data_IF_822790305923
#
_entry.id   IF_822790305923
#
_cell.length_a   1.000
_cell.length_b   1.000
_cell.length_c   1.000
_cell.angle_alpha   90.00
_cell.angle_beta   90.00
_cell.angle_gamma   90.00
#
_symmetry.space_group_name_H-M   'P 1'
#
loop_
_entity.id
_entity.type
_entity.pdbx_description
1 polymer ?
#
# COMPACT_ATOMS: atom_id res chain seq x y z
N UNK A 1 -4.78 -83.82 15.62
CA UNK A 1 -4.20 -82.78 15.99
C UNK A 1 -3.60 -82.13 14.71
N UNK A 2 -3.21 -82.90 13.63
CA UNK A 2 -2.28 -82.37 12.73
C UNK A 2 -2.70 -81.50 11.89
N UNK A 3 -4.01 -81.58 11.40
CA UNK A 3 -4.72 -81.26 10.32
C UNK A 3 -5.21 -79.68 11.24
N UNK A 4 -5.30 -79.85 12.58
CA UNK A 4 -5.99 -78.58 12.97
C UNK A 4 -4.75 -77.55 13.14
N UNK A 5 -3.66 -78.07 13.38
CA UNK A 5 -2.17 -77.42 13.28
C UNK A 5 -1.76 -76.86 12.17
N UNK A 6 -2.17 -77.32 10.97
CA UNK A 6 -2.06 -76.90 9.65
C UNK A 6 -2.82 -75.86 9.15
N UNK A 7 -4.34 -76.38 9.88
CA UNK A 7 -5.14 -74.86 9.69
C UNK A 7 -5.12 -73.61 10.23
N UNK A 8 -4.08 -73.92 11.32
CA UNK A 8 -4.15 -72.17 12.45
C UNK A 8 -2.81 -72.07 11.61
N UNK A 9 -1.69 -72.40 10.98
CA UNK A 9 -0.99 -71.89 10.37
C UNK A 9 -1.29 -71.28 9.27
N UNK A 10 -2.32 -71.45 8.62
CA UNK A 10 -2.49 -71.60 7.29
C UNK A 10 -3.64 -70.08 7.06
N UNK A 11 -4.17 -70.14 8.32
CA UNK A 11 -5.17 -68.65 9.00
C UNK A 11 -4.51 -67.81 9.46
N UNK A 12 -3.17 -67.99 10.04
CA UNK A 12 -1.59 -66.95 10.66
C UNK A 12 -1.36 -66.23 9.69
N UNK A 13 -0.95 -67.15 8.26
CA UNK A 13 -0.62 -66.92 7.07
C UNK A 13 -1.13 -66.12 6.25
N UNK A 14 -3.07 -65.61 6.30
CA UNK A 14 -3.24 -65.28 5.55
C UNK A 14 -3.76 -63.99 6.71
N UNK A 15 -3.88 -64.09 7.59
CA UNK A 15 -4.05 -62.91 8.50
C UNK A 15 -2.62 -61.60 8.37
N UNK A 16 -1.61 -62.44 8.24
CA UNK A 16 -0.28 -61.67 7.85
C UNK A 16 -0.09 -61.29 6.53
N UNK A 17 -0.68 -61.86 5.51
CA UNK A 17 -0.97 -61.49 4.43
C UNK A 17 -2.01 -59.75 4.70
N UNK A 18 -2.99 -59.78 4.69
CA UNK A 18 -4.14 -58.94 4.79
C UNK A 18 -3.69 -57.60 5.78
N UNK A 19 -2.89 -58.04 6.67
CA UNK A 19 -1.87 -57.21 7.73
C UNK A 19 -0.81 -56.38 6.94
N UNK A 20 0.02 -56.98 5.56
CA UNK A 20 0.87 -56.43 4.82
C UNK A 20 -0.02 -55.84 4.32
N UNK A 21 -1.00 -56.04 3.51
CA UNK A 21 -1.60 -55.31 2.23
C UNK A 21 -2.74 -54.33 2.91
N UNK A 22 -2.88 -54.41 3.93
CA UNK A 22 -4.07 -53.29 4.98
C UNK A 22 -2.81 -51.94 5.03
N UNK A 23 -1.56 -52.38 5.79
CA UNK A 23 -0.26 -51.60 5.78
C UNK A 23 0.20 -50.41 4.60
N UNK A 24 -0.12 -51.41 3.74
CA UNK A 24 0.50 -50.72 2.06
C UNK A 24 -0.45 -49.75 1.74
N UNK A 25 -2.12 -50.64 1.56
CA UNK A 25 -3.52 -49.50 1.68
C UNK A 25 -3.22 -47.93 2.70
N UNK A 26 -2.87 -48.09 3.63
CA UNK A 26 -2.71 -47.04 4.79
C UNK A 26 -1.57 -45.72 4.31
N UNK A 27 -0.28 -46.67 3.88
CA UNK A 27 0.48 -45.80 3.72
C UNK A 27 0.58 -45.24 2.52
N UNK A 28 -0.24 -45.55 1.23
CA UNK A 28 -0.77 -44.87 0.07
C UNK A 28 -1.75 -43.83 0.22
N UNK A 29 -2.80 -43.79 1.21
CA UNK A 29 -3.46 -43.09 1.70
C UNK A 29 -2.79 -42.23 2.17
N UNK A 30 -2.01 -42.25 2.93
CA UNK A 30 -0.78 -41.13 4.10
C UNK A 30 -0.17 -40.45 2.63
N UNK A 31 0.35 -41.12 2.08
CA UNK A 31 1.35 -40.43 0.87
C UNK A 31 0.47 -39.58 -0.07
N UNK A 32 -0.67 -39.92 -0.09
CA UNK A 32 -1.54 -39.13 -1.07
C UNK A 32 -2.36 -37.87 -0.34
N UNK A 33 -2.60 -37.86 0.72
CA UNK A 33 -2.69 -37.36 1.97
C UNK A 33 -1.91 -35.82 1.83
N UNK A 34 -0.29 -36.19 2.01
CA UNK A 34 0.48 -35.40 2.34
C UNK A 34 1.19 -34.85 0.90
N UNK A 35 0.94 -35.28 -0.17
CA UNK A 35 0.60 -34.71 -1.39
C UNK A 35 -0.36 -33.47 -1.40
N UNK A 36 -1.30 -33.72 -1.11
CA UNK A 36 -2.27 -32.89 -1.42
C UNK A 36 -1.76 -31.32 -0.24
N UNK A 37 -1.67 -31.82 0.91
CA UNK A 37 -1.07 -30.54 2.01
C UNK A 37 -0.24 -29.91 1.84
N UNK A 38 1.05 -30.66 0.98
CA UNK A 38 2.18 -29.87 0.59
C UNK A 38 1.72 -29.09 -0.51
N UNK A 39 1.15 -29.49 -1.58
CA UNK A 39 0.66 -28.87 -2.30
C UNK A 39 -0.25 -27.38 -2.32
N UNK A 40 -1.05 -27.46 -1.27
CA UNK A 40 -2.15 -26.56 -0.48
C UNK A 40 -1.42 -25.63 0.04
N UNK A 41 -0.24 -25.47 0.74
CA UNK A 41 1.13 -25.07 1.39
C UNK A 41 2.06 -24.55 0.28
N UNK A 42 2.15 -25.41 -0.55
CA UNK A 42 2.71 -24.24 -1.65
C UNK A 42 1.94 -23.22 -2.37
N UNK A 43 0.75 -23.26 -3.12
CA UNK A 43 -0.44 -22.53 -3.25
C UNK A 43 -0.38 -21.42 -2.37
N UNK A 44 -0.61 -21.64 -0.94
CA UNK A 44 -1.09 -20.56 0.14
C UNK A 44 0.28 -19.46 0.04
N UNK A 45 1.77 -20.38 0.63
CA UNK A 45 2.87 -19.33 0.03
C UNK A 45 2.99 -18.39 -1.16
N UNK A 46 2.98 -19.31 -2.17
CA UNK A 46 2.67 -18.28 -3.64
C UNK A 46 1.47 -17.22 -3.11
N UNK A 47 0.36 -17.31 -3.06
CA UNK A 47 -0.30 -16.61 -2.66
C UNK A 47 -0.14 -15.46 -1.49
N UNK A 48 0.55 -15.99 -0.88
CA UNK A 48 1.22 -14.79 0.29
C UNK A 48 2.44 -13.92 -0.37
N UNK A 49 2.83 -14.74 -1.37
CA UNK A 49 4.17 -13.85 -1.61
C UNK A 49 3.68 -12.52 -2.82
N UNK A 50 2.51 -12.86 -3.44
CA UNK A 50 1.60 -11.89 -4.19
C UNK A 50 1.29 -10.91 -3.45
N UNK A 51 0.14 -11.02 -1.99
CA UNK A 51 -0.39 -10.23 -1.83
C UNK A 51 1.09 -9.42 -0.84
N UNK A 52 2.01 -9.87 -0.29
CA UNK A 52 3.25 -9.17 0.44
C UNK A 52 3.85 -7.94 -0.92
N UNK A 53 4.37 -8.71 -2.49
CA UNK A 53 4.40 -7.70 -3.34
C UNK A 53 3.75 -6.63 -3.52
N UNK A 54 1.83 -6.96 -3.37
CA UNK A 54 1.22 -5.75 -3.82
C UNK A 54 1.48 -4.73 -2.88
N UNK A 55 1.30 -5.17 -1.70
CA UNK A 55 0.79 -4.38 -0.34
C UNK A 55 2.83 -3.16 -0.54
N UNK A 56 3.69 -3.98 -1.23
CA UNK A 56 5.29 -2.76 -1.03
C UNK A 56 5.02 -2.28 -2.14
N UNK A 57 4.45 -2.68 -3.34
CA UNK A 57 4.10 -2.06 -3.99
C UNK A 57 3.03 -0.47 -4.15
N UNK A 58 2.08 -0.51 -3.19
CA UNK A 58 0.88 -0.32 -3.10
C UNK A 58 1.75 1.22 -1.95
N UNK A 59 2.66 0.56 -0.85
CA UNK A 59 2.90 1.72 0.44
C UNK A 59 4.21 2.45 -0.67
N UNK A 60 4.87 1.99 -2.01
CA UNK A 60 5.68 2.99 -3.03
C UNK A 60 4.84 3.69 -3.57
N UNK A 61 3.51 3.69 -4.10
CA UNK A 61 3.11 4.28 -4.74
C UNK A 61 2.13 5.36 -3.85
N UNK A 62 1.80 5.21 -2.83
CA UNK A 62 1.37 6.36 -1.17
C UNK A 62 2.87 6.86 -1.01
N UNK A 63 4.06 6.28 -1.22
CA UNK A 63 4.94 7.29 -0.87
C UNK A 63 5.39 8.20 -2.07
N UNK A 64 5.55 8.10 -3.20
CA UNK A 64 5.63 8.62 -4.46
C UNK A 64 4.22 9.63 -4.59
N UNK A 65 3.45 9.48 -3.91
CA UNK A 65 2.44 10.15 -3.99
C UNK A 65 2.58 11.25 -2.68
N UNK A 66 2.81 11.23 -1.91
CA UNK A 66 3.32 12.05 -0.92
C UNK A 66 4.39 12.52 -0.68
N UNK A 67 5.75 12.36 -1.82
CA UNK A 67 6.72 12.71 -2.00
C UNK A 67 6.12 14.17 -3.00
N UNK A 68 5.32 13.93 -4.09
CA UNK A 68 4.62 15.40 -5.06
C UNK A 68 4.35 15.86 -4.52
N UNK A 69 3.17 15.73 -3.01
CA UNK A 69 1.97 16.22 -2.55
C UNK A 69 3.32 17.55 -1.39
N UNK A 70 4.53 16.36 -0.90
CA UNK A 70 5.29 17.41 0.03
C UNK A 70 5.53 18.54 -0.64
N UNK A 71 5.98 18.29 -2.03
CA UNK A 71 6.87 19.47 -2.99
C UNK A 71 6.17 20.54 -3.17
N UNK A 72 4.58 20.47 -3.51
CA UNK A 72 3.68 21.14 -3.65
C UNK A 72 3.39 22.02 -1.95
N UNK A 73 3.15 21.25 -1.33
CA UNK A 73 2.93 22.07 -0.09
C UNK A 73 3.92 23.16 0.20
N UNK A 74 5.39 22.44 0.25
CA UNK A 74 6.56 23.35 0.84
C UNK A 74 6.28 24.74 -0.11
N UNK A 75 6.28 24.72 -1.83
CA UNK A 75 5.64 25.89 -2.13
C UNK A 75 4.81 26.87 -2.01
N UNK A 76 3.72 26.20 -1.77
CA UNK A 76 2.48 26.98 -1.16
C UNK A 76 3.13 27.35 0.23
N UNK A 77 3.47 26.42 0.72
CA UNK A 77 3.99 26.90 2.55
C UNK A 77 4.74 28.47 2.49
N UNK A 78 5.92 28.00 1.93
CA UNK A 78 7.05 29.33 1.54
C UNK A 78 6.15 30.85 1.26
N UNK A 79 5.16 30.63 0.05
CA UNK A 79 4.03 31.45 -0.29
C UNK A 79 3.27 32.09 0.91
N UNK A 80 2.69 31.49 1.34
CA UNK A 80 1.53 31.66 2.57
C UNK A 80 1.92 31.84 4.03
N UNK A 81 3.02 31.68 4.30
CA UNK A 81 3.20 31.90 5.05
C UNK A 81 4.56 33.17 5.58
N UNK A 82 5.39 32.98 5.16
CA UNK A 82 6.72 33.96 4.70
C UNK A 82 6.06 35.16 4.26
N UNK A 83 5.54 35.45 3.32
CA UNK A 83 5.25 36.69 2.61
C UNK A 83 3.83 37.24 3.66
N UNK A 84 2.95 36.56 4.24
CA UNK A 84 1.60 37.25 5.19
C UNK A 84 2.54 37.54 6.43
N UNK A 85 3.67 36.67 7.02
CA UNK A 85 4.14 36.83 7.83
C UNK A 85 4.93 38.72 8.11
N UNK A 86 5.63 38.73 6.64
CA UNK A 86 6.47 39.94 6.38
C UNK A 86 5.32 41.34 6.32
N UNK A 87 4.27 40.87 5.65
CA UNK A 87 3.34 41.85 5.71
C UNK A 87 3.03 42.62 6.84
N UNK A 88 2.42 41.03 7.83
CA UNK A 88 2.14 41.79 9.21
C UNK A 88 3.01 42.49 9.94
N UNK A 89 4.35 41.52 10.00
CA UNK A 89 5.36 42.55 10.59
C UNK A 89 5.84 44.05 10.16
N UNK A 90 5.83 44.27 9.05
CA UNK A 90 5.83 45.38 8.58
C UNK A 90 4.89 46.48 8.76
N UNK A 91 3.39 46.33 8.87
CA UNK A 91 2.54 47.00 9.09
C UNK A 91 2.51 46.83 10.67
N UNK A 92 2.71 46.18 11.62
CA UNK A 92 3.20 46.35 13.20
C UNK A 92 4.31 47.43 12.81
N UNK A 93 5.52 47.52 12.51
CA UNK A 93 6.59 48.19 12.58
C UNK A 93 5.74 49.67 12.66
N UNK A 94 4.68 50.03 11.48
CA UNK A 94 3.88 51.10 11.22
C UNK A 94 3.54 51.47 11.92
N UNK A 95 2.13 50.85 12.65
CA UNK A 95 1.25 50.78 13.68
C UNK A 95 2.48 51.23 15.20
N UNK A 96 3.52 50.85 15.45
CA UNK A 96 4.37 51.33 16.27
C UNK A 96 5.05 52.76 16.24
N UNK A 97 5.10 52.95 14.64
CA UNK A 97 5.41 54.35 13.92
C UNK A 97 4.32 55.34 14.62
N UNK A 98 3.23 54.85 14.52
CA UNK A 98 1.98 55.42 14.55
C UNK A 98 1.36 56.05 13.20
N UNK A 99 1.71 55.20 11.96
CA UNK A 99 1.49 55.56 10.96
C UNK A 99 0.29 54.69 10.78
N UNK A 100 -0.81 55.38 9.71
CA UNK A 100 -1.69 54.30 8.90
C UNK A 100 -1.34 53.18 8.30
N UNK A 101 -1.70 51.83 8.82
CA UNK A 101 -1.28 50.59 7.80
C UNK A 101 -2.24 50.47 6.42
N UNK A 102 -1.28 50.12 5.65
CA UNK A 102 -1.69 49.90 4.13
C UNK A 102 -2.33 48.86 3.67
N UNK A 103 -3.13 48.06 4.30
CA UNK A 103 -3.81 46.54 4.39
C UNK A 103 -3.62 46.49 2.42
N UNK A 104 -4.82 47.40 2.00
CA UNK A 104 -5.41 47.23 0.68
C UNK A 104 -4.39 46.98 -0.23
N UNK A 105 -3.49 47.67 -0.32
CA UNK A 105 -2.38 47.72 -1.52
C UNK A 105 -1.23 46.54 -1.38
N UNK A 106 -0.72 46.35 -0.19
CA UNK A 106 -0.40 45.20 0.24
C UNK A 106 -0.75 43.90 -0.54
N UNK A 107 -2.60 43.96 0.08
CA UNK A 107 -2.88 42.90 -0.41
C UNK A 107 -3.85 42.59 -2.01
N UNK A 108 -3.41 43.59 -2.69
CA UNK A 108 -3.40 43.72 -4.48
C UNK A 108 -2.96 43.54 -5.05
N UNK A 109 -1.75 43.64 -4.67
CA UNK A 109 0.15 43.58 -5.12
C UNK A 109 0.28 42.00 -5.14
N UNK A 110 -0.14 41.70 -3.64
CA UNK A 110 -0.24 39.81 -3.31
C UNK A 110 -1.28 39.19 -4.27
N UNK A 111 -2.08 39.26 -4.94
CA UNK A 111 -3.10 39.13 -5.44
C UNK A 111 -2.38 38.87 -6.79
N UNK A 112 -1.70 40.19 -7.05
CA UNK A 112 -1.17 40.60 -8.65
C UNK A 112 -0.08 39.53 -8.93
N UNK A 113 0.54 39.55 -8.44
CA UNK A 113 1.93 38.38 -8.02
C UNK A 113 1.66 37.01 -7.57
N UNK A 114 0.64 36.44 -7.97
CA UNK A 114 0.23 34.77 -7.99
C UNK A 114 0.50 34.11 -9.57
N UNK A 115 1.84 33.71 -8.84
CA UNK A 115 2.52 32.25 -9.73
C UNK A 115 1.57 31.98 -10.63
N UNK A 116 1.39 31.92 -12.48
CA UNK A 116 0.65 30.90 -13.08
C UNK A 116 1.25 29.53 -12.70
N UNK A 117 -0.05 28.90 -12.48
CA UNK A 117 -0.02 27.53 -11.75
C UNK A 117 0.32 27.18 -13.19
N UNK A 118 1.68 26.32 -13.41
CA UNK A 118 1.84 25.37 -14.40
C UNK A 118 1.55 23.80 -14.03
N UNK A 119 0.76 23.34 -14.87
CA UNK A 119 0.88 22.27 -15.10
C UNK A 119 1.62 20.87 -15.03
N UNK A 120 1.93 20.10 -14.51
CA UNK A 120 2.98 19.11 -14.38
C UNK A 120 3.68 18.40 -15.83
N UNK A 121 2.83 19.05 -16.93
CA UNK A 121 2.86 18.79 -18.42
C UNK A 121 3.30 20.38 -19.05
N UNK A 122 4.07 21.52 -18.12
CA UNK A 122 4.49 22.45 -18.41
C UNK A 122 3.84 23.64 -19.61
N UNK A 123 2.61 23.37 -19.89
CA UNK A 123 1.89 24.33 -20.11
C UNK A 123 1.39 25.18 -19.27
N UNK A 124 1.53 26.47 -19.46
CA UNK A 124 0.85 27.61 -18.80
C UNK A 124 -0.66 27.24 -18.66
N UNK A 125 -0.92 27.46 -17.71
CA UNK A 125 -2.49 27.74 -17.67
C UNK A 125 -3.32 29.36 -17.87
N UNK A 126 -3.62 29.44 -19.12
CA UNK A 126 -4.08 30.95 -19.03
C UNK A 126 -5.34 31.13 -18.04
N UNK A 127 -5.66 32.12 -17.43
CA UNK A 127 -6.49 32.63 -16.40
C UNK A 127 -7.94 32.09 -17.14
N UNK A 128 -8.18 31.65 -18.06
CA UNK A 128 -9.69 31.43 -18.49
C UNK A 128 -9.92 29.81 -18.12
N UNK A 129 -9.52 29.00 -17.77
CA UNK A 129 -9.68 27.63 -17.21
C UNK A 129 -9.77 27.08 -15.36
N UNK A 130 -9.54 28.28 -15.13
CA UNK A 130 -9.51 28.26 -13.64
C UNK A 130 -11.07 28.72 -12.93
N UNK A 131 -12.02 29.32 -13.64
CA UNK A 131 -13.02 29.02 -13.19
C UNK A 131 -14.28 27.92 -13.26
N UNK A 132 -14.06 27.02 -13.99
CA UNK A 132 -15.03 25.88 -14.72
C UNK A 132 -15.30 24.68 -13.57
N UNK A 133 -14.13 24.54 -12.52
CA UNK A 133 -13.76 23.47 -12.02
C UNK A 133 -14.19 23.37 -10.15
N UNK A 134 -15.19 25.15 -9.91
CA UNK A 134 -15.83 24.92 -8.95
C UNK A 134 -17.02 25.59 -8.88
N UNK A 135 -17.82 25.18 -9.89
CA UNK A 135 -19.05 25.15 -9.82
C UNK A 135 -20.01 23.90 -9.48
#
# INVERSE_FOLDING_TARGET
>A
MVQLLQESKRFLCNIKQLRSQRRKTITWELFQANKKIEKKDEAKREEKMRIEIAETWDSLLLAQVIRGSVLITQSILRKYIVLPSLIIVKNITRMLLFQFPDWSEDLTDWNREMHVKCTYNGVQLSKTEQQTVFR
#
